data_IF_447957011655
#
_entry.id   IF_447957011655
#
_cell.length_a   1.000
_cell.length_b   1.000
_cell.length_c   1.000
_cell.angle_alpha   90.00
_cell.angle_beta   90.00
_cell.angle_gamma   90.00
#
_symmetry.space_group_name_H-M   'P 1'
#
loop_
_entity.id
_entity.type
_entity.pdbx_description
1 polymer ?
#
# COMPACT_ATOMS: atom_id res chain seq x y z
N UNK A 1 -15.30 -11.54 -4.07
CA UNK A 1 -13.69 -11.89 -3.44
C UNK A 1 -13.65 -13.07 -2.53
N UNK A 2 -12.91 -13.45 -3.42
CA UNK A 2 -12.32 -15.31 -2.23
C UNK A 2 -11.39 -14.80 -0.98
N UNK A 3 -12.09 -15.38 -0.26
CA UNK A 3 -11.11 -15.93 1.00
C UNK A 3 -9.59 -16.15 0.79
N UNK A 4 -9.03 -15.95 1.58
CA UNK A 4 -7.79 -15.69 1.28
C UNK A 4 -6.63 -15.11 -0.01
N UNK A 5 -7.33 -14.12 -0.61
CA UNK A 5 -6.59 -13.60 -1.77
C UNK A 5 -5.45 -12.24 -0.72
N UNK A 6 -4.57 -11.94 -1.60
CA UNK A 6 -3.80 -10.56 -1.00
C UNK A 6 -4.32 -9.20 -1.75
N UNK A 7 -4.69 -8.23 -0.48
CA UNK A 7 -5.91 -7.28 -0.91
C UNK A 7 -4.60 -6.17 -1.42
N UNK A 8 -4.37 -5.61 -2.67
CA UNK A 8 -3.77 -4.80 -3.15
C UNK A 8 -4.46 -3.80 -3.41
N UNK A 9 -4.06 -2.28 -2.29
CA UNK A 9 -4.91 -0.67 -3.05
C UNK A 9 -3.90 -0.22 -4.09
N UNK A 10 -4.28 0.35 -4.77
CA UNK A 10 -3.37 1.74 -5.30
C UNK A 10 -4.00 3.05 -4.57
N UNK A 11 -3.44 4.09 -4.19
CA UNK A 11 -4.14 5.35 -3.35
C UNK A 11 -3.56 6.04 -4.50
N UNK A 12 -4.56 6.53 -5.46
CA UNK A 12 -4.19 7.34 -6.50
C UNK A 12 -4.42 9.38 -5.47
N UNK A 13 -3.41 9.94 -6.06
CA UNK A 13 -3.00 11.53 -6.16
C UNK A 13 -4.05 11.75 -6.95
N UNK A 14 -4.59 12.90 -6.30
CA UNK A 14 -5.90 14.03 -7.23
C UNK A 14 -4.99 14.92 -7.30
N UNK A 15 -3.76 15.42 -7.29
CA UNK A 15 -2.86 16.52 -7.14
C UNK A 15 -2.65 16.99 -8.56
N UNK A 16 -1.96 18.09 -8.89
CA UNK A 16 -1.37 18.63 -10.20
C UNK A 16 0.56 18.05 -10.32
N UNK A 17 1.09 17.61 -9.43
CA UNK A 17 2.10 16.80 -8.96
C UNK A 17 2.21 15.37 -8.71
N UNK A 18 3.11 14.77 -8.76
CA UNK A 18 3.57 13.38 -8.19
C UNK A 18 2.30 12.35 -8.81
N UNK A 19 1.82 12.15 -9.98
CA UNK A 19 1.00 11.56 -10.54
C UNK A 19 1.87 10.48 -10.70
N UNK A 20 1.12 9.34 -10.77
CA UNK A 20 1.63 8.10 -11.48
C UNK A 20 0.71 8.53 -12.83
N UNK A 21 1.81 8.21 -14.38
CA UNK A 21 1.09 8.47 -15.11
C UNK A 21 0.21 7.22 -16.26
N UNK A 22 1.01 6.07 -15.72
CA UNK A 22 0.70 4.97 -16.42
C UNK A 22 0.06 3.89 -15.25
N UNK A 23 -0.83 4.82 -14.63
CA UNK A 23 -1.20 4.32 -13.10
C UNK A 23 -2.21 2.85 -13.52
N UNK A 24 -3.24 2.75 -14.60
CA UNK A 24 -4.40 2.05 -15.25
C UNK A 24 -3.13 0.57 -15.83
N UNK A 25 -2.12 1.28 -16.57
CA UNK A 25 -1.40 -0.46 -16.69
C UNK A 25 -0.60 -0.88 -15.62
N UNK A 26 0.17 0.07 -14.92
CA UNK A 26 0.31 -0.76 -13.47
C UNK A 26 -0.95 -1.79 -12.76
N UNK A 27 -1.80 -1.07 -12.54
CA UNK A 27 -2.85 -1.42 -12.11
C UNK A 27 -3.59 -3.01 -12.89
N UNK A 28 -3.48 -3.07 -14.30
CA UNK A 28 -4.13 -3.92 -15.01
C UNK A 28 -2.74 -5.18 -15.05
N UNK A 29 -1.49 -4.91 -15.17
CA UNK A 29 -0.33 -5.77 -14.91
C UNK A 29 -1.09 -6.21 -13.15
N UNK A 30 -1.23 -6.00 -12.45
CA UNK A 30 -1.20 -6.48 -10.79
C UNK A 30 -2.28 -7.29 -10.59
N UNK A 31 -3.21 -6.98 -11.49
CA UNK A 31 -4.67 -7.75 -11.75
C UNK A 31 -4.34 -9.21 -12.40
N UNK A 32 -3.33 -9.33 -13.19
CA UNK A 32 -3.09 -10.43 -13.70
C UNK A 32 -2.14 -11.20 -12.69
N UNK A 33 -1.85 -10.95 -11.33
CA UNK A 33 -1.12 -11.89 -10.91
C UNK A 33 -2.33 -12.98 -10.22
N UNK A 34 -1.54 -13.94 -9.70
CA UNK A 34 -2.28 -14.87 -9.21
C UNK A 34 -2.96 -14.61 -7.61
N UNK A 35 -3.97 -14.90 -7.03
CA UNK A 35 -4.44 -14.73 -5.90
C UNK A 35 -4.17 -13.07 -5.12
N UNK A 36 -4.38 -12.73 -5.78
CA UNK A 36 -4.86 -11.02 -5.37
C UNK A 36 -5.88 -11.04 -6.00
N UNK A 37 -6.55 -9.32 -5.19
CA UNK A 37 -7.71 -8.11 -5.22
C UNK A 37 -6.91 -7.12 -5.57
N UNK A 38 -7.09 -6.58 -6.75
CA UNK A 38 -6.36 -4.99 -6.87
C UNK A 38 -7.40 -3.49 -6.81
N UNK A 39 -7.69 -3.04 -6.04
CA UNK A 39 -8.29 -1.20 -6.66
C UNK A 39 -7.17 -0.25 -6.47
N UNK A 40 -8.12 0.36 -7.01
CA UNK A 40 -7.57 2.12 -7.11
C UNK A 40 -8.57 2.88 -6.21
N UNK A 41 -8.30 3.77 -5.55
CA UNK A 41 -8.74 5.03 -4.38
C UNK A 41 -8.48 5.70 -4.42
N UNK A 42 -9.18 7.24 -4.49
CA UNK A 42 -8.85 8.57 -4.31
C UNK A 42 -9.21 8.70 -3.11
N UNK A 43 -8.30 9.32 -1.66
CA UNK A 43 -9.43 10.46 -0.91
C UNK A 43 -9.22 11.71 -1.34
N UNK A 44 -10.68 11.84 -1.06
CA UNK A 44 -10.82 13.40 -1.42
C UNK A 44 -11.65 14.23 -0.76
N UNK A 45 -11.68 15.34 -0.20
CA UNK A 45 -12.71 16.13 0.97
C UNK A 45 -14.21 15.15 0.89
N UNK A 46 -14.78 14.73 -0.20
CA UNK A 46 -16.14 14.12 -0.36
C UNK A 46 -16.04 12.64 0.33
N UNK A 47 -14.99 12.12 0.52
CA UNK A 47 -14.78 10.16 0.82
C UNK A 47 -14.75 10.44 2.48
N UNK A 48 -16.12 9.76 2.89
CA UNK A 48 -16.21 10.11 4.60
C UNK A 48 -14.74 9.26 5.29
N UNK A 49 -13.97 10.16 6.66
CA UNK A 49 -13.23 9.35 7.15
C UNK A 49 -13.10 8.00 7.69
N UNK A 50 -14.82 7.54 8.01
CA UNK A 50 -14.41 6.21 8.40
C UNK A 50 -14.32 5.01 6.95
N UNK A 51 -15.06 5.75 6.33
CA UNK A 51 -14.65 4.86 4.81
C UNK A 51 -13.25 4.43 4.54
N UNK A 52 -12.66 5.85 4.56
CA UNK A 52 -10.97 5.50 4.20
C UNK A 52 -10.31 4.55 5.50
N UNK A 53 -10.59 4.48 6.52
CA UNK A 53 -10.28 4.05 7.76
C UNK A 53 -10.74 2.37 7.56
N UNK A 54 -12.13 2.11 7.02
CA UNK A 54 -12.27 0.70 6.59
C UNK A 54 -11.68 0.44 5.14
N UNK A 55 -11.45 0.72 4.40
CA UNK A 55 -10.47 0.21 2.87
C UNK A 55 -8.88 -0.06 3.60
N UNK A 56 -8.42 0.95 4.30
CA UNK A 56 -6.71 0.54 5.11
C UNK A 56 -6.65 -0.65 5.64
N UNK A 57 -7.76 -0.64 6.51
CA UNK A 57 -7.91 -1.66 7.74
C UNK A 57 -8.36 -3.06 6.42
N UNK A 58 -8.84 -3.18 5.38
CA UNK A 58 -8.80 -4.32 4.40
C UNK A 58 -7.44 -4.39 3.46
N UNK A 59 -6.81 -3.45 3.65
CA UNK A 59 -5.76 -3.14 2.90
C UNK A 59 -4.26 -3.92 3.19
N UNK A 60 -3.97 -5.02 2.58
CA UNK A 60 -2.73 -5.95 3.05
C UNK A 60 -1.54 -5.30 2.49
N UNK A 61 -1.53 -4.74 1.11
CA UNK A 61 -1.14 -3.69 0.56
C UNK A 61 -1.16 -2.41 -0.21
N UNK A 62 -0.70 -2.05 0.91
CA UNK A 62 -1.14 -0.16 0.16
C UNK A 62 -0.18 0.60 -0.55
N UNK A 63 -0.09 0.57 -1.79
CA UNK A 63 0.68 1.65 -2.89
C UNK A 63 0.28 2.47 -3.24
N UNK A 64 1.29 3.57 -2.91
CA UNK A 64 0.88 4.98 -3.39
C UNK A 64 2.64 5.91 -3.85
N UNK A 65 2.20 7.08 -4.40
CA UNK A 65 3.09 8.28 -4.31
C UNK A 65 3.74 8.45 -3.15
N UNK A 66 4.43 9.32 -2.88
CA UNK A 66 5.20 10.22 -1.77
C UNK A 66 4.22 11.68 -1.66
N UNK A 67 3.25 11.11 -0.66
CA UNK A 67 2.53 12.24 -0.61
C UNK A 67 1.29 12.31 -0.71
N UNK A 68 0.89 10.97 -1.79
CA UNK A 68 -0.53 10.25 -1.51
C UNK A 68 -1.74 10.57 -0.65
N UNK A 69 -1.03 10.31 0.99
CA UNK A 69 -1.56 10.02 1.59
C UNK A 69 -1.24 8.77 2.91
N UNK A 70 -0.11 8.22 2.40
CA UNK A 70 0.38 6.99 2.86
C UNK A 70 0.58 7.42 4.24
N UNK A 71 0.27 7.91 5.43
CA UNK A 71 -0.18 8.00 6.64
C UNK A 71 -1.35 6.92 7.15
N UNK A 72 -2.05 6.79 6.24
CA UNK A 72 -3.54 5.47 5.89
C UNK A 72 -2.46 4.46 6.51
N UNK A 73 -1.51 4.07 6.12
CA UNK A 73 -0.32 2.99 6.57
C UNK A 73 -1.05 2.28 8.63
N UNK A 74 -1.18 3.79 9.06
CA UNK A 74 -1.51 3.39 10.99
C UNK A 74 -2.79 2.46 10.87
N UNK A 75 -3.34 2.67 9.78
CA UNK A 75 -4.76 1.57 9.45
C UNK A 75 -4.77 0.09 8.57
N UNK A 76 -3.90 0.26 8.63
CA UNK A 76 -3.34 -1.77 8.45
C UNK A 76 -3.70 -2.90 8.98
N UNK A 77 -3.49 -4.10 8.60
CA UNK A 77 -3.19 -4.75 9.43
C UNK A 77 -1.60 -4.82 9.82
N UNK A 78 -1.29 -6.00 10.85
CA UNK A 78 -0.03 -6.09 11.29
C UNK A 78 1.15 -6.40 10.36
N UNK A 79 0.77 -7.44 9.84
CA UNK A 79 1.40 -8.18 8.70
C UNK A 79 1.56 -7.28 7.61
N UNK A 80 1.27 -6.17 7.16
CA UNK A 80 0.56 -5.13 5.96
C UNK A 80 2.18 -5.11 5.43
N UNK A 81 2.26 -4.78 4.31
CA UNK A 81 3.51 -3.75 3.02
C UNK A 81 2.66 -2.12 2.85
N UNK A 82 3.59 -1.44 3.43
CA UNK A 82 3.68 0.16 2.62
C UNK A 82 4.52 -0.15 1.39
N UNK A 83 3.99 0.06 0.12
CA UNK A 83 4.83 0.28 -1.29
C UNK A 83 4.66 1.70 -1.28
N UNK A 84 5.73 2.64 -1.38
CA UNK A 84 5.70 3.54 -1.70
C UNK A 84 6.67 3.50 -2.91
N UNK A 85 5.79 3.69 -4.00
CA UNK A 85 6.34 3.47 -5.38
C UNK A 85 7.30 4.57 -5.84
N UNK A 86 7.51 5.65 -5.24
CA UNK A 86 8.84 6.26 -5.32
C UNK A 86 8.55 7.62 -4.21
N UNK A 87 9.67 7.53 -3.80
CA UNK A 87 9.90 8.44 -2.59
C UNK A 87 9.95 9.72 -2.95
N UNK A 88 9.81 10.17 -3.72
CA UNK A 88 10.88 11.34 -4.36
C UNK A 88 12.21 12.61 -3.78
N UNK A 89 13.16 11.53 -3.74
CA UNK A 89 14.72 11.64 -3.06
C UNK A 89 14.53 12.02 -1.45
N UNK A 90 13.27 11.76 -0.89
CA UNK A 90 12.76 11.87 0.62
C UNK A 90 12.83 10.64 1.11
N UNK A 91 13.51 9.40 1.62
CA UNK A 91 13.39 8.62 1.57
C UNK A 91 13.03 8.07 3.47
N UNK A 92 13.48 9.23 4.32
CA UNK A 92 13.34 9.33 5.74
C UNK A 92 11.58 8.94 6.06
N UNK A 93 10.54 9.78 5.23
CA UNK A 93 9.80 10.35 6.10
C UNK A 93 8.73 8.83 6.38
N UNK A 94 8.62 8.14 5.51
CA UNK A 94 7.54 7.16 5.19
C UNK A 94 7.99 5.71 5.43
N UNK A 95 9.45 5.85 5.31
CA UNK A 95 9.97 4.74 6.18
C UNK A 95 10.36 4.60 7.47
N UNK A 96 10.50 5.94 8.04
CA UNK A 96 9.96 5.48 9.78
C UNK A 96 8.70 5.10 9.82
N UNK A 97 8.27 5.81 9.27
CA UNK A 97 6.58 5.51 9.91
C UNK A 97 6.24 4.32 9.52
N UNK A 98 6.31 3.77 8.67
CA UNK A 98 6.24 2.11 8.50
C UNK A 98 7.33 0.98 9.52
N UNK A 99 7.95 1.49 10.00
CA UNK A 99 9.42 1.00 10.57
C UNK A 99 8.56 1.54 12.07
N UNK A 100 7.95 2.37 12.56
CA UNK A 100 7.52 2.21 13.97
C UNK A 100 6.28 2.10 13.69
N UNK A 101 5.77 1.90 12.85
CA UNK A 101 3.98 0.89 12.67
C UNK A 101 4.22 -0.90 13.31
N UNK A 102 5.75 -0.73 12.40
CA UNK A 102 6.19 -2.21 12.39
C UNK A 102 5.66 -2.96 11.20
N UNK A 103 5.29 -2.26 10.11
CA UNK A 103 5.01 -3.01 8.88
C UNK A 103 6.22 -3.33 7.85
N UNK A 104 6.34 -3.59 6.83
CA UNK A 104 7.15 -4.05 6.08
C UNK A 104 6.74 -2.55 5.05
N UNK A 105 8.37 -1.82 4.81
CA UNK A 105 8.21 -0.75 3.80
C UNK A 105 9.33 -1.40 2.43
N UNK A 106 8.71 -0.88 1.17
CA UNK A 106 9.02 -1.13 -0.25
C UNK A 106 9.20 0.10 -0.67
N UNK A 107 10.07 0.37 -1.36
CA UNK A 107 10.38 1.55 -2.41
C UNK A 107 10.90 1.19 -3.66
N UNK A 108 11.03 1.89 -4.96
CA UNK A 108 11.86 1.98 -5.80
C UNK A 108 13.26 1.78 -5.77
N UNK A 109 13.49 0.73 -6.61
CA UNK A 109 14.69 0.21 -6.40
C UNK A 109 15.95 0.74 -7.89
N UNK A 110 15.42 0.87 -8.92
CA UNK A 110 15.77 1.30 -9.86
C UNK A 110 15.73 2.44 -10.56
N UNK A 111 15.98 3.56 -10.35
CA UNK A 111 16.09 4.91 -10.74
C UNK A 111 16.20 4.80 -12.49
N UNK A 112 16.83 4.42 -13.56
CA UNK A 112 16.72 3.59 -14.96
C UNK A 112 15.12 3.71 -15.42
N UNK A 113 14.68 2.64 -14.42
CA UNK A 113 13.36 2.51 -14.59
C UNK A 113 11.98 3.22 -14.42
N UNK A 114 12.61 4.17 -13.75
CA UNK A 114 11.31 5.52 -13.79
C UNK A 114 11.79 6.63 -14.69
N UNK A 115 11.16 7.43 -14.86
CA UNK A 115 10.60 8.88 -16.32
C UNK A 115 9.60 9.77 -15.42
N UNK A 116 10.93 11.06 -15.30
CA UNK A 116 9.86 12.43 -15.11
C UNK A 116 9.23 12.43 -16.27
N UNK A 117 7.76 12.89 -16.13
CA UNK A 117 7.67 13.96 -17.17
C UNK A 117 8.34 15.08 -17.69
N UNK A 118 8.36 15.64 -16.56
CA UNK A 118 9.36 16.95 -17.39
C UNK A 118 10.43 17.23 -16.09
N UNK A 119 11.13 17.88 -16.16
CA UNK A 119 12.45 18.28 -14.79
C UNK A 119 11.95 18.95 -13.44
N UNK A 120 10.79 18.84 -13.53
CA UNK A 120 10.17 19.52 -12.23
C UNK A 120 9.97 21.17 -12.36
N UNK A 121 8.72 21.91 -12.27
CA UNK A 121 9.09 23.52 -12.11
C UNK A 121 8.51 23.69 -10.27
N UNK A 122 9.91 23.84 -9.53
CA UNK A 122 9.77 25.06 -8.48
C UNK A 122 9.74 26.18 -8.83
N UNK A 123 8.66 27.12 -8.13
CA UNK A 123 8.88 28.53 -8.22
C UNK A 123 10.61 29.14 -8.06
N UNK A 124 10.77 28.53 -6.76
CA UNK A 124 11.98 28.95 -6.19
C UNK A 124 13.45 27.93 -6.18
N UNK A 125 13.22 27.17 -6.67
CA UNK A 125 14.52 25.76 -5.89
C UNK A 125 14.58 25.16 -7.47
N UNK A 126 14.03 25.35 -8.85
CA UNK A 126 14.26 24.37 -9.93
C UNK A 126 14.01 23.03 -10.31
N UNK A 127 14.25 22.20 -10.64
CA UNK A 127 14.21 21.13 -10.77
C UNK A 127 14.21 20.57 -9.70
N UNK A 128 12.93 19.57 -9.23
CA UNK A 128 12.50 19.12 -7.96
C UNK A 128 11.65 18.09 -8.30
N UNK A 129 12.14 16.65 -7.86
CA UNK A 129 11.29 15.39 -7.85
C UNK A 129 10.07 15.53 -7.44
N UNK A 130 9.58 16.25 -6.00
CA UNK A 130 8.16 16.45 -6.05
C UNK A 130 7.34 17.41 -6.82
N UNK A 131 8.08 18.07 -8.00
CA UNK A 131 7.50 19.14 -8.81
C UNK A 131 7.25 18.42 -10.13
N UNK A 132 6.74 17.26 -10.25
CA UNK A 132 6.58 16.83 -11.55
C UNK A 132 6.28 15.37 -11.85
N UNK A 133 5.90 14.47 -12.53
CA UNK A 133 4.45 13.53 -12.57
C UNK A 133 6.14 12.21 -13.31
N UNK A 134 5.26 11.15 -13.09
CA UNK A 134 6.60 10.11 -13.26
C UNK A 134 5.32 8.99 -14.25
N UNK A 135 6.22 8.15 -14.78
CA UNK A 135 6.01 6.88 -15.59
C UNK A 135 7.23 5.90 -14.52
N UNK A 136 6.27 4.73 -14.57
CA UNK A 136 6.87 4.06 -13.87
C UNK A 136 7.47 2.05 -14.66
N UNK A 137 8.12 2.17 -14.77
CA UNK A 137 8.30 0.27 -15.70
C UNK A 137 7.15 -0.75 -15.14
N UNK A 138 6.71 -1.37 -15.80
CA UNK A 138 5.42 -2.19 -14.99
C UNK A 138 6.44 -3.74 -14.99
N UNK A 139 7.51 -4.04 -15.23
CA UNK A 139 7.98 -5.07 -14.51
C UNK A 139 8.54 -5.34 -13.61
N UNK A 140 9.47 -3.64 -13.24
CA UNK A 140 9.87 -3.45 -12.02
C UNK A 140 8.51 -3.23 -11.17
N UNK A 141 7.93 -3.11 -11.20
CA UNK A 141 6.56 -2.77 -10.60
C UNK A 141 6.32 -3.79 -10.21
N UNK A 142 5.97 -4.68 -10.93
CA UNK A 142 5.63 -6.34 -10.65
C UNK A 142 6.33 -7.04 -9.80
N UNK A 143 7.87 -6.73 -10.01
CA UNK A 143 9.01 -7.17 -9.34
C UNK A 143 8.82 -6.86 -8.02
N UNK A 144 8.67 -5.73 -7.23
CA UNK A 144 8.91 -5.14 -6.11
C UNK A 144 7.30 -5.83 -5.34
N UNK A 145 6.11 -5.75 -6.19
CA UNK A 145 4.76 -6.09 -5.70
C UNK A 145 4.55 -7.39 -5.31
N UNK A 146 5.56 -8.41 -6.30
CA UNK A 146 5.41 -9.39 -5.98
C UNK A 146 6.23 -10.16 -4.54
N UNK A 147 7.22 -8.74 -4.40
CA UNK A 147 7.81 -9.07 -2.40
C UNK A 147 6.74 -8.56 -1.91
N UNK A 148 6.32 -7.82 -2.24
CA UNK A 148 5.40 -6.82 -1.08
C UNK A 148 4.65 -8.57 -0.50
N UNK A 149 3.42 -8.78 -1.82
CA UNK A 149 2.61 -9.99 -1.79
C UNK A 149 3.43 -11.14 -1.28
N UNK A 150 4.68 -11.78 -1.46
CA UNK A 150 5.36 -12.86 -0.47
C UNK A 150 5.57 -12.73 1.02
N UNK A 151 5.87 -11.31 1.09
CA UNK A 151 5.49 -10.83 2.33
C UNK A 151 4.26 -10.83 3.25
N UNK A 152 3.34 -10.51 2.68
CA UNK A 152 2.11 -10.44 3.29
C UNK A 152 1.67 -12.39 3.21
N UNK A 153 1.76 -13.72 2.42
CA UNK A 153 1.89 -14.52 2.38
C UNK A 153 2.19 -15.41 3.46
N UNK A 154 3.72 -15.09 3.37
CA UNK A 154 4.38 -15.50 4.76
C UNK A 154 4.19 -14.98 6.01
N UNK A 155 3.56 -13.57 6.38
CA UNK A 155 3.40 -13.32 7.87
C UNK A 155 1.98 -13.81 8.17
N UNK A 156 1.00 -13.76 7.20
CA UNK A 156 -0.75 -14.35 7.50
C UNK A 156 -0.26 -15.85 7.66
N UNK A 157 -0.13 -16.40 7.27
CA UNK A 157 0.79 -18.18 7.76
C UNK A 157 1.18 -18.51 9.06
N UNK A 158 2.31 -17.76 9.62
CA UNK A 158 3.01 -17.04 10.94
C UNK A 158 2.01 -16.72 11.50
N UNK A 159 0.79 -15.89 11.63
CA UNK A 159 -0.10 -15.38 12.44
C UNK A 159 -1.51 -16.69 12.71
N UNK A 160 -1.41 -17.35 11.37
CA UNK A 160 -2.83 -18.26 11.50
C UNK A 160 -2.28 -19.15 12.65
N UNK A 161 -0.68 -19.90 12.21
CA UNK A 161 -0.34 -20.72 13.60
C UNK A 161 -0.06 -20.78 14.52
N UNK A 162 -0.28 -18.81 14.71
CA UNK A 162 -0.11 -18.65 16.30
C UNK A 162 -1.36 -18.35 17.10
N UNK A 163 -2.22 -18.19 16.24
CA UNK A 163 -3.63 -18.35 16.68
C UNK A 163 -3.75 -19.42 18.01
N UNK A 164 -4.25 -19.18 19.09
CA UNK A 164 -4.75 -20.50 19.93
C UNK A 164 -5.75 -21.37 19.25
N UNK A 165 -5.56 -22.27 19.67
CA UNK A 165 -6.37 -23.29 18.82
C UNK A 165 -7.59 -23.27 20.01
N UNK A 166 -9.26 -22.79 19.52
CA UNK A 166 -10.00 -21.90 20.14
C UNK A 166 -10.83 -22.92 21.61
N UNK A 167 -10.59 -22.28 22.26
CA UNK A 167 -11.18 -22.28 24.22
C UNK A 167 -12.64 -22.74 23.76
N UNK A 168 -12.98 -23.79 24.05
CA UNK A 168 -14.09 -24.94 24.14
C UNK A 168 -14.79 -23.60 25.38
N UNK A 169 -15.78 -22.53 24.53
CA UNK A 169 -16.56 -22.30 26.10
C UNK A 169 -17.78 -23.36 26.68
N UNK A 170 -17.33 -23.72 27.62
CA UNK A 170 -18.26 -24.39 28.79
C UNK A 170 -19.39 -23.74 28.97
N UNK A 171 -20.52 -23.90 28.26
CA UNK A 171 -21.98 -23.51 29.08
C UNK A 171 -21.80 -24.17 30.18
N UNK A 172 -22.14 -22.60 31.07
CA UNK A 172 -22.42 -23.19 32.88
C UNK A 172 -23.64 -22.46 32.43
N UNK A 173 -24.83 -23.69 32.69
CA UNK A 173 -25.56 -23.47 32.96
C UNK A 173 -26.00 -23.33 34.57
N UNK A 174 -26.64 -22.00 35.05
CA UNK A 174 -27.11 -21.48 35.62
C UNK A 174 -28.35 -21.91 35.97
N UNK A 175 -28.37 -23.14 37.08
CA UNK A 175 -29.34 -23.37 37.66
C UNK A 175 -29.90 -22.82 38.74
N UNK A 176 -31.28 -22.06 38.97
CA UNK A 176 -31.80 -21.64 39.70
C UNK A 176 -31.86 -21.97 41.29
N UNK A 177 -31.87 -21.53 42.06
CA UNK A 177 -31.82 -21.07 43.52
C UNK A 177 -32.70 -19.99 44.74
#
# INVERSE_FOLDING_TARGET
>A
MQDGDVRVTLLSRGTKHRRILNEEELLAAARKLPGVTVQRVQFNHAIEFRHQIEVMANTDVLIGMHGAGLTHVLFQPDWAVLFEIFNCEDPVCYKDLARLRGVKYITWEDDAKLRPEDEGHHPTLGAHAKFTNYHFDSDEFIRLLSKAINHVRKARSLAVSKAPSGSSREEHTHDEM
#
